data_IF_088376608308
#
_entry.id   IF_088376608308
#
_cell.length_a   1.000
_cell.length_b   1.000
_cell.length_c   1.000
_cell.angle_alpha   90.00
_cell.angle_beta   90.00
_cell.angle_gamma   90.00
#
_symmetry.space_group_name_H-M   'P 1'
#
loop_
_entity.id
_entity.type
_entity.pdbx_description
1 polymer ?
#
# COMPACT_ATOMS: atom_id res chain seq x y z
N UNK A 1 -29.11 -1.25 28.42
CA UNK A 1 -29.73 -1.80 26.95
C UNK A 1 -28.05 -2.74 26.50
N UNK A 2 -29.11 -3.83 27.17
CA UNK A 2 -28.00 -5.09 26.45
C UNK A 2 -27.70 -5.10 25.11
N UNK A 3 -26.19 -5.02 25.00
CA UNK A 3 -25.77 -5.10 23.50
C UNK A 3 -24.64 -6.24 23.72
N UNK A 4 -24.70 -7.19 24.66
CA UNK A 4 -24.07 -7.98 24.36
C UNK A 4 -24.55 -9.95 24.62
N UNK A 5 -25.07 -10.70 23.37
CA UNK A 5 -25.38 -12.04 23.98
C UNK A 5 -24.86 -12.36 23.96
N UNK A 6 -23.45 -12.22 25.09
CA UNK A 6 -22.97 -13.56 25.52
C UNK A 6 -23.51 -13.66 27.34
N UNK A 7 -22.99 -15.22 27.35
CA UNK A 7 -23.85 -15.47 28.23
C UNK A 7 -22.60 -15.37 29.39
N UNK A 8 -22.79 -15.09 30.84
CA UNK A 8 -22.51 -14.35 31.79
C UNK A 8 -21.37 -14.87 32.25
N UNK A 9 -21.21 -16.26 32.21
CA UNK A 9 -20.52 -17.16 32.46
C UNK A 9 -19.76 -17.65 31.80
N UNK A 10 -19.51 -16.42 30.60
CA UNK A 10 -18.10 -17.01 29.84
C UNK A 10 -17.11 -16.08 29.41
N UNK A 11 -17.79 -15.05 30.35
CA UNK A 11 -16.60 -13.51 30.66
C UNK A 11 -16.06 -13.96 32.14
N UNK A 12 -16.12 -14.92 32.66
CA UNK A 12 -15.67 -15.03 34.04
C UNK A 12 -14.08 -15.22 34.16
N UNK A 13 -13.43 -15.60 33.00
CA UNK A 13 -12.38 -15.65 32.64
C UNK A 13 -12.08 -14.84 32.10
N UNK A 14 -12.27 -13.86 31.29
CA UNK A 14 -11.81 -12.59 30.73
C UNK A 14 -11.27 -11.53 31.54
N UNK A 15 -10.13 -10.91 31.21
CA UNK A 15 -9.22 -9.93 32.04
C UNK A 15 -10.00 -8.86 32.48
N UNK A 16 -9.77 -8.00 33.47
CA UNK A 16 -10.80 -6.63 33.45
C UNK A 16 -10.38 -5.64 32.45
N UNK A 17 -8.99 -5.63 32.22
CA UNK A 17 -8.36 -4.70 31.00
C UNK A 17 -9.50 -5.32 29.37
N UNK A 18 -9.52 -6.13 28.92
CA UNK A 18 -10.03 -6.80 27.70
C UNK A 18 -11.85 -5.92 28.38
N UNK A 19 -12.51 -6.42 29.37
CA UNK A 19 -13.85 -5.93 29.42
C UNK A 19 -13.91 -4.37 29.87
N UNK A 20 -12.41 -3.88 30.12
CA UNK A 20 -12.76 -2.01 29.98
C UNK A 20 -12.44 -1.76 28.36
N UNK A 21 -11.88 -2.42 27.96
CA UNK A 21 -11.20 -2.05 26.49
C UNK A 21 -12.89 -1.61 25.79
N UNK A 22 -13.57 -2.97 26.15
CA UNK A 22 -14.60 -3.18 25.45
C UNK A 22 -15.83 -2.72 25.54
N UNK A 23 -16.14 -2.12 26.73
CA UNK A 23 -17.02 -1.69 27.18
C UNK A 23 -16.85 0.43 26.66
N UNK A 24 -15.49 0.49 27.03
CA UNK A 24 -15.44 2.07 25.77
C UNK A 24 -15.78 1.93 24.70
N UNK A 25 -15.08 0.67 23.77
CA UNK A 25 -15.49 0.37 22.34
C UNK A 25 -17.11 0.45 22.17
N UNK A 26 -17.50 -0.23 22.88
CA UNK A 26 -19.63 -0.23 22.68
C UNK A 26 -20.04 0.94 23.71
N UNK A 27 -19.49 2.00 23.53
CA UNK A 27 -20.32 2.99 24.75
C UNK A 27 -21.42 3.84 23.68
N UNK A 28 -22.22 3.63 24.64
CA UNK A 28 -23.54 3.94 23.14
C UNK A 28 -23.63 5.35 22.95
N UNK A 29 -23.11 6.39 23.38
CA UNK A 29 -23.28 7.54 22.87
C UNK A 29 -21.48 7.75 22.17
N UNK A 30 -21.63 7.58 20.88
CA UNK A 30 -20.51 7.89 20.06
C UNK A 30 -19.49 8.95 20.59
N UNK A 31 -19.78 10.25 21.11
CA UNK A 31 -19.05 11.21 21.83
C UNK A 31 -18.35 10.90 22.75
N UNK A 32 -18.16 9.73 23.17
CA UNK A 32 -17.18 9.20 24.70
C UNK A 32 -17.39 7.87 24.12
N UNK A 33 -17.74 7.38 23.03
CA UNK A 33 -16.56 6.26 22.36
C UNK A 33 -15.59 6.66 22.15
N UNK A 34 -14.10 5.75 22.21
CA UNK A 34 -12.85 5.90 21.73
C UNK A 34 -12.50 5.74 20.87
N UNK A 35 -11.99 6.49 20.34
CA UNK A 35 -11.33 6.20 18.80
C UNK A 35 -10.79 5.51 18.62
N UNK A 36 -10.43 4.55 17.17
CA UNK A 36 -9.59 3.46 17.36
C UNK A 36 -7.96 3.90 17.74
N UNK A 37 -7.80 5.19 17.55
CA UNK A 37 -6.25 5.46 18.45
C UNK A 37 -5.96 5.28 19.37
N UNK A 38 -7.01 5.69 20.46
CA UNK A 38 -7.20 5.73 21.96
C UNK A 38 -7.16 4.32 22.39
N UNK A 39 -8.07 3.20 21.42
CA UNK A 39 -8.01 1.44 21.24
C UNK A 39 -6.72 1.46 21.61
N UNK A 40 -5.80 1.72 20.04
CA UNK A 40 -4.75 0.87 19.80
C UNK A 40 -4.24 1.44 21.07
N UNK A 41 -3.83 2.33 22.02
CA UNK A 41 -2.97 2.17 22.84
C UNK A 41 -3.79 2.38 23.81
N UNK A 42 -3.91 1.55 24.66
CA UNK A 42 -5.02 0.69 25.44
C UNK A 42 -3.95 -0.32 26.12
N UNK A 43 -3.80 -0.56 27.21
CA UNK A 43 -3.22 -1.53 28.10
C UNK A 43 -3.26 -2.66 27.92
N UNK A 44 -4.37 -3.31 27.58
CA UNK A 44 -5.15 -4.78 27.28
C UNK A 44 -4.26 -4.94 25.72
N UNK A 45 -4.37 -3.69 24.61
CA UNK A 45 -4.01 -4.34 23.27
C UNK A 45 -2.40 -4.02 23.24
N UNK A 46 -1.70 -3.17 23.94
CA UNK A 46 -0.32 -2.74 24.66
C UNK A 46 0.34 -4.23 25.03
N UNK A 47 -0.67 -4.45 26.02
CA UNK A 47 -0.02 -5.77 26.47
C UNK A 47 0.15 -7.29 25.78
N UNK A 48 -0.52 -7.31 25.06
CA UNK A 48 -0.67 -8.84 24.13
C UNK A 48 -0.60 -8.98 23.16
N UNK A 49 -0.24 -7.04 22.23
CA UNK A 49 0.08 -7.49 20.78
C UNK A 49 2.24 -6.72 21.16
N UNK A 50 2.89 -6.87 22.52
CA UNK A 50 3.92 -6.13 22.54
C UNK A 50 4.77 -7.72 22.78
N UNK A 51 4.11 -8.75 22.86
CA UNK A 51 4.61 -10.13 22.62
C UNK A 51 4.76 -10.62 20.95
N UNK A 52 4.42 -9.58 19.59
CA UNK A 52 3.82 -9.89 18.61
C UNK A 52 5.38 -9.03 18.11
N UNK A 53 5.78 -7.61 18.63
CA UNK A 53 6.69 -6.41 18.44
C UNK A 53 8.02 -7.44 18.46
N UNK A 54 8.23 -8.09 17.95
CA UNK A 54 9.67 -8.32 17.24
C UNK A 54 9.95 -7.36 16.92
N UNK A 55 11.85 -7.24 17.42
CA UNK A 55 12.59 -6.07 17.02
C UNK A 55 12.75 -5.92 15.29
N UNK A 56 11.69 -5.84 14.80
CA UNK A 56 11.82 -5.68 12.99
C UNK A 56 12.68 -4.32 13.22
N UNK A 57 14.17 -5.14 12.86
CA UNK A 57 15.51 -4.55 12.00
C UNK A 57 14.45 -3.68 10.79
N UNK A 58 14.46 -2.74 10.35
CA UNK A 58 14.07 -2.22 9.06
C UNK A 58 15.18 -2.78 7.69
N UNK A 59 14.43 -3.60 6.87
CA UNK A 59 14.67 -4.25 5.73
C UNK A 59 15.33 -3.16 4.76
N UNK A 60 16.61 -3.07 4.95
CA UNK A 60 17.47 -2.48 4.13
C UNK A 60 17.22 -2.36 2.99
N UNK A 61 17.05 -3.59 2.05
CA UNK A 61 16.51 -3.91 0.54
C UNK A 61 15.66 -3.34 -0.19
N UNK A 62 14.05 -3.32 1.10
CA UNK A 62 13.21 -2.56 0.80
C UNK A 62 13.14 -1.22 0.34
N UNK A 63 14.17 -0.48 1.72
CA UNK A 63 14.32 0.85 1.35
C UNK A 63 14.90 1.22 -0.11
N UNK A 64 16.28 0.02 0.05
CA UNK A 64 17.26 0.48 -1.35
C UNK A 64 16.06 0.00 -2.95
N UNK A 65 14.96 -0.71 -2.56
CA UNK A 65 14.38 -0.38 -3.95
C UNK A 65 13.37 0.79 -3.89
N UNK A 66 13.03 1.03 -3.12
CA UNK A 66 12.28 2.45 -2.67
C UNK A 66 12.87 3.52 -3.25
N UNK A 67 13.91 3.50 -3.73
CA UNK A 67 14.93 4.20 -4.06
C UNK A 67 15.52 3.98 -5.20
N UNK A 68 15.32 2.70 -6.24
CA UNK A 68 15.27 2.54 -7.44
C UNK A 68 13.87 2.57 -8.40
N UNK A 69 12.61 2.78 -7.33
CA UNK A 69 11.82 3.26 -8.16
C UNK A 69 11.80 4.23 -9.04
N UNK A 70 11.22 4.09 -10.49
CA UNK A 70 10.88 5.63 -11.50
C UNK A 70 9.32 5.09 -11.61
N UNK A 71 8.81 5.96 -11.24
CA UNK A 71 7.28 6.30 -11.78
C UNK A 71 7.72 6.34 -13.26
N UNK A 72 7.01 5.50 -13.79
CA UNK A 72 7.20 5.38 -15.37
C UNK A 72 6.10 6.02 -16.51
N UNK A 73 4.40 6.17 -15.57
CA UNK A 73 3.61 6.86 -15.75
C UNK A 73 2.45 6.24 -15.15
N UNK A 74 1.44 7.58 -14.96
CA UNK A 74 -0.23 7.11 -14.59
C UNK A 74 -0.45 5.35 -14.62
N UNK A 75 -0.46 5.37 -15.96
CA UNK A 75 -0.97 4.15 -16.56
C UNK A 75 -0.10 3.15 -15.59
N UNK A 76 1.20 3.02 -16.08
CA UNK A 76 1.87 2.29 -15.52
C UNK A 76 1.89 1.44 -14.03
N UNK A 77 1.70 2.84 -13.65
CA UNK A 77 1.62 3.18 -11.79
C UNK A 77 0.62 2.25 -11.18
N UNK A 78 -0.76 2.26 -12.22
CA UNK A 78 -2.31 1.77 -11.49
C UNK A 78 -2.28 0.51 -11.88
N UNK A 79 -1.53 -0.04 -13.07
CA UNK A 79 -1.83 -1.44 -13.38
C UNK A 79 -0.04 -1.78 -12.72
N UNK A 80 0.52 -1.89 -12.45
CA UNK A 80 1.78 -2.31 -11.52
C UNK A 80 1.25 -2.09 -9.91
N UNK A 81 0.54 -1.33 -9.57
CA UNK A 81 -0.31 -0.99 -8.31
C UNK A 81 -1.01 -2.53 -8.25
N UNK A 82 -1.79 -2.57 -9.48
CA UNK A 82 -2.98 -3.61 -9.12
C UNK A 82 -2.17 -5.05 -8.84
N UNK A 83 -1.43 -5.25 -9.76
CA UNK A 83 0.04 -6.64 -9.89
C UNK A 83 0.27 -6.88 -8.30
N UNK A 84 0.82 -5.42 -7.60
CA UNK A 84 1.07 -5.54 -6.39
C UNK A 84 0.33 -6.17 -5.30
N UNK A 85 -0.81 -5.34 -5.44
CA UNK A 85 -1.82 -5.49 -4.17
C UNK A 85 -2.41 -6.82 -4.45
N UNK A 86 -2.75 -7.21 -5.97
CA UNK A 86 -3.54 -8.65 -5.99
C UNK A 86 -3.24 -10.09 -6.68
N UNK A 87 -1.77 -9.64 -7.04
CA UNK A 87 -1.22 -11.13 -7.53
C UNK A 87 0.12 -11.23 -7.24
N UNK A 88 0.44 -10.36 -6.02
CA UNK A 88 1.94 -10.88 -5.07
C UNK A 88 1.53 -11.96 -4.22
N UNK A 89 2.50 -12.76 -4.11
CA UNK A 89 2.41 -13.67 -3.15
C UNK A 89 2.46 -13.77 -1.57
N UNK A 90 1.72 -14.31 -0.80
CA UNK A 90 1.61 -13.65 0.77
C UNK A 90 3.06 -13.27 1.48
N UNK A 91 3.92 -14.57 0.89
CA UNK A 91 5.42 -14.47 1.87
C UNK A 91 6.02 -12.72 1.50
N UNK A 92 6.12 -12.89 0.00
CA UNK A 92 6.39 -11.23 -0.86
C UNK A 92 5.78 -10.20 0.30
N UNK A 93 4.23 -10.29 0.62
CA UNK A 93 3.67 -9.41 0.97
C UNK A 93 3.87 -9.26 2.74
N UNK A 94 3.90 -10.09 3.14
CA UNK A 94 4.15 -10.54 5.17
C UNK A 94 5.85 -9.30 5.44
N UNK A 95 6.62 -10.11 4.40
CA UNK A 95 8.04 -9.19 4.28
C UNK A 95 7.75 -7.76 4.05
N UNK A 96 7.13 -6.94 3.06
CA UNK A 96 7.05 -5.66 2.87
C UNK A 96 6.19 -5.41 4.28
N UNK A 97 4.97 -5.96 4.49
CA UNK A 97 4.11 -5.03 5.56
C UNK A 97 5.09 -5.16 6.68
N UNK A 98 5.51 -6.22 7.01
CA UNK A 98 7.19 -5.96 8.71
C UNK A 98 7.70 -5.01 8.40
N UNK A 99 8.50 -4.22 7.12
CA UNK A 99 8.69 -3.20 7.04
C UNK A 99 8.15 -2.09 7.28
N UNK A 100 6.77 -2.10 6.76
CA UNK A 100 6.44 -0.79 6.50
C UNK A 100 6.26 -0.33 7.87
N UNK A 101 5.62 -1.81 8.81
CA UNK A 101 5.16 -1.77 10.22
C UNK A 101 6.61 -1.04 11.03
N UNK A 102 7.61 -1.36 10.69
CA UNK A 102 8.60 -1.25 11.35
C UNK A 102 8.85 -0.19 11.07
N UNK A 103 8.36 1.29 10.18
CA UNK A 103 8.71 2.20 9.86
C UNK A 103 7.63 3.05 10.35
N UNK A 104 6.52 3.01 10.35
CA UNK A 104 4.92 3.17 10.79
C UNK A 104 5.24 3.06 12.41
N UNK A 105 5.48 4.16 13.08
CA UNK A 105 5.67 4.36 14.32
C UNK A 105 4.59 4.32 15.23
N UNK A 106 3.33 5.27 14.60
CA UNK A 106 2.35 5.78 14.98
C UNK A 106 1.53 4.82 14.56
N UNK A 107 1.47 3.67 13.96
CA UNK A 107 0.64 2.78 13.49
C UNK A 107 -0.65 3.52 12.69
N UNK A 108 -0.70 4.51 12.22
CA UNK A 108 -2.05 4.83 11.66
C UNK A 108 -1.90 4.29 10.54
N UNK A 109 -1.20 3.47 10.05
CA UNK A 109 -1.37 2.83 8.03
C UNK A 109 -0.82 3.96 7.11
N UNK A 110 0.14 4.99 7.57
CA UNK A 110 0.30 5.75 6.29
C UNK A 110 1.87 5.90 7.16
N UNK A 111 3.23 6.09 6.00
CA UNK A 111 4.43 6.60 6.38
C UNK A 111 4.71 8.22 6.33
N UNK A 112 4.80 8.92 7.32
CA UNK A 112 5.13 10.27 7.48
C UNK A 112 6.22 10.34 6.51
N UNK A 113 6.44 11.92 6.14
CA UNK A 113 7.84 12.79 6.20
C UNK A 113 8.65 12.23 6.95
N UNK A 114 8.47 12.17 8.56
CA UNK A 114 9.17 12.16 9.70
C UNK A 114 9.81 10.59 9.84
N UNK A 115 8.56 9.32 9.52
CA UNK A 115 9.22 8.31 9.71
C UNK A 115 9.80 7.76 8.99
N UNK A 116 10.27 8.54 7.68
CA UNK A 116 10.51 7.97 6.13
C UNK A 116 11.87 8.23 6.67
N UNK A 117 12.12 9.46 7.04
CA UNK A 117 13.41 10.04 7.42
C UNK A 117 14.43 9.70 8.64
N UNK A 118 13.47 8.96 9.35
CA UNK A 118 13.98 8.25 10.61
C UNK A 118 14.23 6.62 10.22
N UNK A 119 13.85 5.98 9.12
CA UNK A 119 14.03 4.99 8.13
C UNK A 119 15.15 5.07 7.65
N UNK A 120 15.46 5.93 6.60
CA UNK A 120 16.57 6.29 5.81
C UNK A 120 17.71 6.73 6.69
N UNK A 121 17.58 7.55 7.80
CA UNK A 121 18.63 8.07 8.91
C UNK A 121 19.90 6.93 9.59
N UNK A 122 18.78 4.92 9.56
CA UNK A 122 19.62 4.16 9.85
C UNK A 122 20.64 3.63 8.33
N UNK A 123 20.37 4.39 7.52
CA UNK A 123 21.30 3.62 6.45
C UNK A 123 22.39 4.80 6.18
N UNK A 124 22.25 5.75 6.06
CA UNK A 124 22.74 6.84 5.84
C UNK A 124 23.59 7.34 7.05
N UNK A 125 23.24 7.44 8.30
CA UNK A 125 23.77 7.50 9.09
C UNK A 125 23.83 9.19 9.55
N UNK A 126 23.38 9.82 8.26
CA UNK A 126 23.26 11.48 7.84
C UNK A 126 21.72 12.19 7.96
N UNK A 127 21.38 12.82 8.59
CA UNK A 127 19.97 13.39 8.47
C UNK A 127 19.72 13.79 7.58
N UNK A 128 21.48 15.45 7.06
CA UNK A 128 20.59 15.83 5.62
C UNK A 128 20.60 14.97 4.69
N UNK A 129 21.13 13.55 4.39
CA UNK A 129 21.40 12.83 3.37
C UNK A 129 19.57 12.13 3.10
N UNK A 130 19.67 12.37 4.43
CA UNK A 130 18.23 10.75 4.59
C UNK A 130 17.21 12.02 3.82
N UNK A 131 17.34 13.16 4.55
CA UNK A 131 15.73 14.16 4.25
C UNK A 131 16.13 14.52 2.43
N UNK A 132 17.47 14.75 2.11
CA UNK A 132 16.95 14.60 0.13
C UNK A 132 16.65 13.52 -0.13
N UNK A 133 16.45 11.85 0.53
CA UNK A 133 16.47 11.27 -0.20
C UNK A 133 15.19 11.09 -0.22
N UNK A 134 14.52 11.60 1.22
CA UNK A 134 12.56 11.20 0.92
C UNK A 134 12.20 11.90 0.45
N UNK A 135 12.49 13.30 0.20
CA UNK A 135 12.01 14.48 -1.00
C UNK A 135 12.20 13.60 -2.23
N UNK A 136 13.08 13.24 -2.77
CA UNK A 136 12.91 12.37 -3.86
C UNK A 136 12.17 11.26 -4.36
N UNK A 137 12.16 10.10 -3.09
CA UNK A 137 11.21 9.13 -2.75
C UNK A 137 9.67 9.31 -2.73
N UNK A 138 9.44 10.66 -1.74
CA UNK A 138 7.77 11.16 -2.26
C UNK A 138 7.89 11.53 -3.78
N UNK A 139 8.58 12.38 -4.47
CA UNK A 139 8.49 13.14 -5.73
C UNK A 139 8.15 11.50 -6.65
N UNK A 140 8.46 10.58 -6.01
CA UNK A 140 7.59 9.08 -7.49
C UNK A 140 7.40 8.62 -6.82
N UNK A 141 7.00 8.33 -5.43
CA UNK A 141 5.88 7.32 -4.59
C UNK A 141 4.51 8.02 -4.15
N UNK A 142 4.51 9.19 -3.80
CA UNK A 142 3.32 9.69 -3.74
C UNK A 142 2.64 10.34 -4.80
N UNK A 143 1.81 8.95 -5.27
CA UNK A 143 0.78 9.23 -6.48
C UNK A 143 -0.59 10.32 -5.91
N UNK A 144 -0.40 10.44 -5.05
CA UNK A 144 -2.12 11.07 -4.85
C UNK A 144 -1.88 12.55 -4.48
N UNK A 145 -0.69 12.86 -3.69
CA UNK A 145 0.05 14.24 -3.64
C UNK A 145 -0.49 14.16 -1.89
N UNK A 146 -0.76 13.48 -1.27
CA UNK A 146 -0.84 13.62 0.09
C UNK A 146 0.49 13.95 0.94
N UNK A 147 1.42 13.77 0.19
CA UNK A 147 2.77 14.01 1.44
C UNK A 147 3.10 13.47 2.05
N UNK A 148 2.25 11.98 1.91
CA UNK A 148 2.57 10.71 2.61
C UNK A 148 2.38 9.61 1.80
N UNK A 149 2.99 7.88 2.20
CA UNK A 149 3.48 7.23 1.67
C UNK A 149 2.08 6.10 2.33
N UNK A 150 1.03 5.64 1.50
CA UNK A 150 0.04 4.66 1.69
C UNK A 150 0.44 3.54 2.13
N UNK A 151 0.11 2.15 2.27
CA UNK A 151 0.67 0.96 2.14
C UNK A 151 0.93 0.35 0.72
N UNK A 152 0.12 0.62 -0.31
CA UNK A 152 -0.09 0.37 -1.45
C UNK A 152 0.96 1.22 -2.36
N UNK A 153 1.02 2.36 -2.42
CA UNK A 153 1.82 3.00 -2.44
C UNK A 153 3.33 2.63 -2.24
N UNK A 154 3.62 2.30 -0.89
CA UNK A 154 4.60 1.29 -0.50
C UNK A 154 5.17 0.22 -0.96
N UNK A 155 4.13 -0.53 -1.15
CA UNK A 155 4.07 -1.82 -1.77
C UNK A 155 4.61 -1.81 -3.27
N UNK A 156 3.76 -0.89 -4.11
CA UNK A 156 4.59 -0.86 -5.11
C UNK A 156 5.81 -0.28 -5.32
N UNK A 157 6.29 0.16 -4.76
CA UNK A 157 7.81 0.52 -4.81
C UNK A 157 8.65 -0.24 -4.06
N UNK A 158 8.21 -0.68 -3.27
CA UNK A 158 8.94 -1.99 -2.35
C UNK A 158 9.18 -3.12 -2.60
N UNK A 159 8.81 -3.50 -3.85
CA UNK A 159 8.69 -4.37 -4.91
C UNK A 159 9.75 -4.63 -5.48
N UNK A 160 10.22 -5.63 -5.80
CA UNK A 160 11.76 -5.86 -6.40
C UNK A 160 10.86 -5.54 -8.34
N UNK A 161 11.00 -4.70 -9.03
CA UNK A 161 10.55 -4.24 -10.31
C UNK A 161 10.64 -5.78 -11.70
N UNK A 162 12.27 -6.30 -11.14
CA UNK A 162 11.96 -7.69 -12.02
C UNK A 162 11.29 -8.70 -11.73
N UNK A 163 10.35 -8.93 -10.36
CA UNK A 163 9.14 -9.51 -9.91
C UNK A 163 8.29 -9.36 -9.88
N UNK A 164 7.80 -8.23 -10.23
CA UNK A 164 7.01 -7.74 -10.31
C UNK A 164 6.27 -7.49 -11.55
N UNK A 165 7.48 -7.35 -12.23
CA UNK A 165 6.55 -7.41 -13.78
C UNK A 165 6.97 -9.02 -14.49
N UNK A 166 6.43 -10.11 -14.35
CA UNK A 166 6.55 -11.27 -14.76
C UNK A 166 5.63 -11.08 -15.90
N UNK A 167 5.97 -11.71 -17.15
CA UNK A 167 4.73 -12.02 -18.29
C UNK A 167 3.64 -12.74 -18.05
N UNK A 168 3.72 -13.42 -17.16
CA UNK A 168 2.82 -14.48 -16.92
C UNK A 168 1.71 -12.95 -15.75
N UNK A 169 2.22 -12.32 -15.00
CA UNK A 169 1.31 -11.38 -14.21
C UNK A 169 0.94 -10.12 -15.14
N UNK A 170 1.55 -9.53 -15.93
CA UNK A 170 1.15 -8.78 -17.19
C UNK A 170 0.08 -9.51 -17.67
N UNK A 171 0.24 -10.59 -18.24
CA UNK A 171 -0.98 -11.20 -19.27
C UNK A 171 -2.18 -11.44 -18.16
N UNK A 172 -2.29 -11.84 -16.75
CA UNK A 172 -2.82 -12.05 -16.26
C UNK A 172 -3.94 -10.56 -16.11
N UNK A 173 -3.06 -9.71 -15.88
CA UNK A 173 -3.67 -7.86 -15.29
C UNK A 173 -4.26 -7.91 -16.68
N UNK A 174 -3.28 -7.74 -17.92
CA UNK A 174 -4.40 -7.33 -18.86
C UNK A 174 -5.95 -8.47 -18.91
N UNK A 175 -6.25 -9.30 -18.85
CA UNK A 175 -7.46 -9.84 -18.56
C UNK A 175 -8.29 -9.09 -17.49
N UNK A 176 -7.47 -9.40 -16.53
CA UNK A 176 -8.38 -8.14 -15.41
C UNK A 176 -9.23 -6.67 -16.44
N UNK A 177 -8.40 -6.16 -16.95
CA UNK A 177 -8.45 -4.57 -17.50
C UNK A 177 -9.62 -4.82 -18.97
N UNK A 178 -9.36 -6.39 -19.65
CA UNK A 178 -10.12 -6.65 -20.82
C UNK A 178 -11.42 -7.21 -20.01
N UNK A 179 -12.28 -6.51 -20.04
CA UNK A 179 -13.71 -7.20 -18.99
C UNK A 179 -14.69 -7.97 -19.83
N UNK A 180 -14.42 -7.77 -21.37
CA UNK A 180 -14.91 -8.30 -22.34
C UNK A 180 -14.72 -9.09 -23.26
N UNK A 181 -13.36 -9.57 -22.81
CA UNK A 181 -12.65 -10.64 -23.52
C UNK A 181 -12.66 -10.35 -25.30
N UNK A 182 -12.28 -8.91 -25.72
CA UNK A 182 -12.20 -8.52 -27.12
C UNK A 182 -10.74 -8.40 -27.65
N UNK A 183 -9.93 -9.08 -26.24
CA UNK A 183 -8.64 -8.93 -26.95
C UNK A 183 -7.85 -7.56 -26.83
N UNK A 184 -8.47 -6.17 -26.50
CA UNK A 184 -7.95 -4.93 -26.33
C UNK A 184 -8.67 -4.39 -25.30
N UNK A 185 -8.15 -2.88 -24.65
CA UNK A 185 -8.36 -2.18 -23.42
C UNK A 185 -8.78 -1.24 -24.29
N UNK A 186 -10.66 -0.35 -24.15
CA UNK A 186 -10.81 0.41 -24.42
C UNK A 186 -11.02 1.81 -22.78
N UNK A 187 -10.97 2.96 -23.24
CA UNK A 187 -11.30 3.89 -22.51
C UNK A 187 -12.03 3.64 -21.58
N UNK A 188 -13.49 2.83 -21.70
CA UNK A 188 -14.46 2.80 -20.75
C UNK A 188 -14.02 1.33 -19.70
N UNK A 189 -13.65 0.83 -20.65
CA UNK A 189 -12.96 -0.41 -19.52
C UNK A 189 -11.37 -0.33 -18.36
N UNK A 190 -10.84 0.95 -19.15
CA UNK A 190 -9.69 1.61 -18.28
C UNK A 190 -10.59 2.06 -16.93
N UNK A 191 -11.66 3.22 -17.30
CA UNK A 191 -12.37 3.99 -16.41
C UNK A 191 -12.65 3.15 -15.54
N UNK A 192 -13.05 1.69 -15.49
CA UNK A 192 -13.79 1.32 -14.43
C UNK A 192 -12.43 0.28 -13.69
N UNK A 193 -11.76 0.48 -13.59
CA UNK A 193 -9.94 0.12 -13.12
C UNK A 193 -9.64 1.63 -12.38
N UNK A 194 -9.66 2.14 -13.27
CA UNK A 194 -8.63 2.94 -12.88
C UNK A 194 -9.04 4.80 -12.17
N UNK A 195 -10.39 4.96 -12.68
CA UNK A 195 -11.48 6.28 -11.84
C UNK A 195 -11.88 6.87 -13.80
N UNK A 196 -12.27 7.65 -13.18
CA UNK A 196 -13.11 8.54 -14.21
C UNK A 196 -11.48 9.34 -15.05
N UNK A 197 -11.36 9.12 -16.21
CA UNK A 197 -10.62 9.60 -17.20
C UNK A 197 -10.77 10.60 -18.31
N UNK A 198 -10.19 11.83 -18.14
CA UNK A 198 -10.59 12.86 -18.95
C UNK A 198 -10.14 12.46 -20.30
N UNK A 199 -10.52 13.39 -21.58
CA UNK A 199 -9.69 13.19 -22.41
C UNK A 199 -7.98 13.13 -23.04
N UNK A 200 -7.50 14.24 -22.55
CA UNK A 200 -6.19 14.62 -22.46
C UNK A 200 -5.56 13.71 -22.08
N UNK A 201 -5.99 12.68 -20.56
CA UNK A 201 -4.91 11.84 -20.13
C UNK A 201 -4.91 10.77 -20.83
N UNK A 202 -6.22 10.39 -21.41
CA UNK A 202 -6.42 9.15 -22.21
C UNK A 202 -5.34 9.07 -23.64
N UNK A 203 -5.63 10.19 -23.86
CA UNK A 203 -4.85 10.67 -25.77
C UNK A 203 -3.26 10.42 -24.75
N UNK A 204 -3.02 11.00 -23.72
CA UNK A 204 -1.85 10.51 -23.11
C UNK A 204 -1.32 9.20 -22.88
N UNK A 205 -2.12 8.55 -22.58
CA UNK A 205 -2.09 6.82 -22.24
C UNK A 205 -1.79 6.31 -23.76
N UNK A 206 -2.62 6.41 -24.49
CA UNK A 206 -2.47 5.95 -25.45
C UNK A 206 -1.17 6.50 -26.80
N UNK A 207 -0.48 7.50 -26.33
CA UNK A 207 0.86 7.58 -26.75
C UNK A 207 1.83 6.84 -26.30
N UNK A 208 1.30 6.96 -25.04
CA UNK A 208 2.46 6.10 -24.04
C UNK A 208 2.72 5.01 -24.54
N UNK A 209 1.25 4.15 -24.77
CA UNK A 209 1.23 2.46 -25.06
C UNK A 209 1.95 2.58 -26.39
N UNK A 210 2.03 3.72 -27.48
CA UNK A 210 2.10 3.65 -28.96
C UNK A 210 0.82 3.26 -29.54
N UNK A 211 -0.34 3.21 -28.89
CA UNK A 211 -1.59 2.68 -29.11
C UNK A 211 -2.33 3.93 -30.25
N UNK A 212 -3.61 3.57 -30.57
CA UNK A 212 -4.04 4.37 -31.68
C UNK A 212 -5.54 4.63 -30.89
N UNK A 213 -6.21 3.60 -30.58
CA UNK A 213 -7.56 3.97 -30.14
C UNK A 213 -8.05 3.08 -29.07
N UNK A 214 -7.11 1.91 -28.89
CA UNK A 214 -7.59 0.65 -27.83
C UNK A 214 -6.16 0.23 -27.81
N UNK A 215 -5.74 -0.14 -26.48
CA UNK A 215 -4.54 -0.79 -26.51
C UNK A 215 -4.65 -2.48 -26.42
N UNK A 216 -3.80 -2.97 -27.03
CA UNK A 216 -3.65 -4.22 -27.55
C UNK A 216 -2.69 -4.59 -26.41
N UNK A 217 -2.64 -6.35 -26.55
CA UNK A 217 -2.03 -7.29 -25.33
C UNK A 217 -0.71 -6.82 -25.59
N UNK A 218 -0.18 -6.76 -26.75
CA UNK A 218 0.89 -6.76 -27.33
C UNK A 218 1.48 -5.27 -27.09
N UNK A 219 0.66 -4.12 -27.09
CA UNK A 219 1.31 -2.98 -26.34
C UNK A 219 1.04 -2.60 -25.18
N UNK A 220 0.12 -3.38 -24.23
CA UNK A 220 0.52 -3.56 -22.89
C UNK A 220 1.26 -4.05 -22.10
N UNK A 221 1.90 -5.38 -22.64
CA UNK A 221 3.00 -5.98 -22.62
C UNK A 221 4.28 -5.68 -22.51
N UNK A 222 4.62 -4.56 -24.05
CA UNK A 222 5.57 -3.66 -24.26
C UNK A 222 5.99 -2.85 -23.60
N UNK A 223 4.83 -1.91 -22.79
CA UNK A 223 5.22 -0.49 -22.11
C UNK A 223 5.18 -1.35 -20.56
N UNK A 224 5.02 -2.64 -20.33
CA UNK A 224 5.17 -2.73 -18.72
C UNK A 224 6.57 -3.70 -18.71
N UNK A 225 7.00 -4.70 -19.60
CA UNK A 225 7.61 -4.98 -19.82
C UNK A 225 9.67 -4.44 -20.40
N UNK A 226 9.11 -3.95 -21.58
CA UNK A 226 10.08 -3.42 -22.66
C UNK A 226 10.49 -1.86 -22.64
N UNK A 227 10.19 -1.32 -21.52
CA UNK A 227 10.50 0.00 -21.66
C UNK A 227 12.05 0.14 -21.29
N UNK A 228 12.85 0.35 -22.69
CA UNK A 228 14.38 0.56 -22.61
C UNK A 228 14.60 1.24 -21.01
N UNK A 229 15.76 0.81 -20.33
CA UNK A 229 16.62 1.58 -19.69
C UNK A 229 17.61 2.61 -19.91
#
# INVERSE_FOLDING_TARGET
>A
MNLMVIAADDWNQISKEAKNLINRMLHVNPNFRISAKQALSDAWIVKHCSQTTTNLNVNLRVLQNLQKFQAKSIFSQAVLSYIACQMTNQLEQDELLKTFQSLDKNNDGILSREELIEGYNTIYQDKEKAEQEVIKILQLIDLNQSGQVDFSEFLMAAMNQEKLVSLQKVKAAFKVFDANDDGKISKQELEQMIGTLDQELWEQILEECNAQEFITEKEFINILLHQKI
#
